data_IF_874115427238
#
_entry.id   IF_874115427238
#
_cell.length_a   1.000
_cell.length_b   1.000
_cell.length_c   1.000
_cell.angle_alpha   90.00
_cell.angle_beta   90.00
_cell.angle_gamma   90.00
#
_symmetry.space_group_name_H-M   'P 1'
#
loop_
_entity.id
_entity.type
_entity.pdbx_description
1 polymer ?
#
# COMPACT_ATOMS: atom_id res chain seq x y z
N UNK A 1 -17.66 -61.05 157.50
CA UNK A 1 -18.70 -60.92 156.12
C UNK A 1 -18.13 -59.19 155.43
N UNK A 2 -17.13 -58.74 156.29
CA UNK A 2 -16.50 -57.09 155.30
C UNK A 2 -15.62 -57.57 154.85
N UNK A 3 -14.50 -58.92 154.88
CA UNK A 3 -13.24 -58.39 154.02
C UNK A 3 -12.78 -58.65 152.80
N UNK A 4 -14.26 -59.70 152.33
CA UNK A 4 -14.26 -59.91 150.68
C UNK A 4 -14.61 -59.01 150.02
N UNK A 5 -15.69 -58.17 150.23
CA UNK A 5 -16.44 -56.47 149.99
C UNK A 5 -15.03 -55.64 149.30
N UNK A 6 -14.11 -55.63 150.36
CA UNK A 6 -12.84 -54.47 150.47
C UNK A 6 -11.97 -55.03 149.00
N UNK A 7 -11.72 -56.46 149.02
CA UNK A 7 -10.91 -57.04 148.47
C UNK A 7 -11.74 -57.17 147.29
N UNK A 8 -12.53 -57.12 146.64
CA UNK A 8 -13.74 -57.10 145.77
C UNK A 8 -13.65 -55.50 144.79
N UNK A 9 -14.04 -54.58 145.97
CA UNK A 9 -14.01 -53.15 145.51
C UNK A 9 -12.38 -52.33 145.21
N UNK A 10 -10.89 -53.05 145.83
CA UNK A 10 -10.11 -52.57 145.27
C UNK A 10 -9.61 -53.71 144.20
N UNK A 11 -10.07 -54.58 143.48
CA UNK A 11 -10.02 -55.84 142.47
C UNK A 11 -11.11 -54.60 141.08
N UNK A 12 -11.83 -54.35 141.34
CA UNK A 12 -12.87 -53.56 140.66
C UNK A 12 -12.06 -51.69 139.99
N UNK A 13 -11.09 -51.76 141.42
CA UNK A 13 -10.92 -50.08 141.26
C UNK A 13 -9.71 -50.79 139.91
N UNK A 14 -8.69 -51.34 140.25
CA UNK A 14 -7.15 -52.08 139.70
C UNK A 14 -8.10 -52.43 137.95
N UNK A 15 -9.47 -53.45 137.88
CA UNK A 15 -10.07 -53.55 136.83
C UNK A 15 -10.32 -52.02 135.82
N UNK A 16 -10.57 -51.72 136.55
CA UNK A 16 -11.16 -50.07 135.60
C UNK A 16 -9.40 -48.97 135.70
N UNK A 17 -8.64 -49.08 136.61
CA UNK A 17 -7.30 -48.74 136.02
C UNK A 17 -6.61 -49.27 134.72
N UNK A 18 -6.78 -50.59 134.82
CA UNK A 18 -6.44 -51.29 133.83
C UNK A 18 -7.19 -51.42 132.04
N UNK A 19 -8.38 -51.34 132.18
CA UNK A 19 -9.57 -50.71 131.21
C UNK A 19 -8.83 -49.43 130.64
N UNK A 20 -8.87 -48.57 131.44
CA UNK A 20 -8.27 -47.13 131.30
C UNK A 20 -6.92 -47.64 130.53
N UNK A 21 -5.99 -47.79 131.03
CA UNK A 21 -4.29 -48.06 130.57
C UNK A 21 -5.10 -49.15 128.81
N UNK A 22 -5.64 -50.58 129.21
CA UNK A 22 -5.61 -50.49 127.61
C UNK A 22 -6.92 -49.46 126.73
N UNK A 23 -7.73 -48.95 127.12
CA UNK A 23 -8.23 -48.01 126.14
C UNK A 23 -6.69 -47.18 125.67
N UNK A 24 -5.89 -46.69 126.36
CA UNK A 24 -5.02 -45.65 126.07
C UNK A 24 -3.58 -46.30 125.32
N UNK A 25 -3.63 -47.39 125.43
CA UNK A 25 -2.68 -48.69 124.69
C UNK A 25 -3.67 -48.51 123.47
N UNK A 26 -4.78 -48.91 123.02
CA UNK A 26 -5.31 -48.97 121.86
C UNK A 26 -5.36 -47.43 121.07
N UNK A 27 -5.69 -46.44 122.07
CA UNK A 27 -5.17 -45.01 121.38
C UNK A 27 -3.92 -44.73 120.61
N UNK A 28 -3.04 -45.22 121.56
CA UNK A 28 -1.64 -45.52 121.10
C UNK A 28 -1.29 -45.60 120.03
N UNK A 29 -1.69 -46.84 120.31
CA UNK A 29 -1.55 -47.97 118.60
C UNK A 29 -2.64 -47.56 117.98
N UNK A 30 -3.23 -46.92 117.48
CA UNK A 30 -4.11 -46.10 116.49
C UNK A 30 -3.19 -45.10 115.97
N UNK A 31 -3.02 -44.15 117.08
CA UNK A 31 -2.12 -43.00 116.46
C UNK A 31 -0.44 -43.17 115.92
N UNK A 32 0.15 -44.75 116.75
CA UNK A 32 1.09 -45.62 115.81
C UNK A 32 0.88 -45.35 114.35
N UNK A 33 -0.04 -46.12 114.11
CA UNK A 33 -0.55 -46.95 112.62
C UNK A 33 -0.62 -45.68 112.21
N UNK A 34 -1.64 -44.64 112.46
CA UNK A 34 -1.81 -43.51 111.64
C UNK A 34 -0.28 -42.99 110.70
N UNK A 35 0.59 -42.65 112.30
CA UNK A 35 1.63 -41.91 112.00
C UNK A 35 2.87 -42.63 110.85
N UNK A 36 2.80 -43.87 110.96
CA UNK A 36 3.43 -44.90 110.20
C UNK A 36 2.63 -44.88 108.67
N UNK A 37 1.34 -44.58 108.54
CA UNK A 37 1.03 -44.34 107.43
C UNK A 37 0.97 -42.94 106.48
N UNK A 38 1.46 -42.00 107.36
CA UNK A 38 1.70 -40.43 107.36
C UNK A 38 3.25 -40.62 106.76
N UNK A 39 3.67 -41.54 107.44
CA UNK A 39 5.71 -41.32 107.44
C UNK A 39 5.80 -42.03 105.90
N UNK A 40 5.19 -43.64 105.36
CA UNK A 40 4.70 -44.13 104.25
C UNK A 40 4.50 -43.06 103.11
N UNK A 41 3.77 -42.34 102.90
CA UNK A 41 3.25 -41.66 102.44
C UNK A 41 4.08 -40.04 102.11
N UNK A 42 5.05 -39.64 102.96
CA UNK A 42 6.15 -38.70 102.67
C UNK A 42 7.01 -39.44 102.33
N UNK A 43 7.10 -40.20 102.84
CA UNK A 43 8.24 -41.05 101.86
C UNK A 43 8.45 -41.57 100.34
N UNK A 44 7.33 -41.88 100.06
CA UNK A 44 6.82 -42.01 98.36
C UNK A 44 6.52 -41.06 97.71
N UNK A 45 6.29 -39.84 98.46
CA UNK A 45 6.66 -38.16 97.88
C UNK A 45 8.00 -37.77 97.81
N UNK A 46 8.97 -38.04 98.63
CA UNK A 46 10.02 -37.81 98.89
C UNK A 46 10.40 -38.51 97.66
N UNK A 47 10.53 -39.92 97.17
CA UNK A 47 10.90 -40.66 96.39
C UNK A 47 10.61 -40.17 94.77
N UNK A 48 9.29 -40.06 94.51
CA UNK A 48 8.65 -39.04 93.39
C UNK A 48 9.81 -37.77 93.35
N UNK A 49 9.62 -36.94 94.42
CA UNK A 49 10.39 -35.32 94.22
C UNK A 49 11.32 -36.15 93.77
N UNK A 50 12.75 -36.67 94.20
CA UNK A 50 14.03 -37.02 93.64
C UNK A 50 13.97 -38.29 92.51
N UNK A 51 13.03 -38.09 92.29
CA UNK A 51 12.71 -38.61 90.50
C UNK A 51 13.06 -37.69 89.67
N UNK A 52 12.30 -36.97 89.84
CA UNK A 52 11.78 -35.16 89.05
C UNK A 52 12.90 -34.36 88.89
N UNK A 53 13.67 -34.85 90.39
CA UNK A 53 14.85 -33.39 90.58
C UNK A 53 15.92 -33.93 89.58
N UNK A 54 15.87 -35.43 89.43
CA UNK A 54 17.00 -36.01 88.70
C UNK A 54 16.56 -35.70 87.09
N UNK A 55 15.62 -35.72 86.68
CA UNK A 55 14.94 -35.51 85.56
C UNK A 55 15.32 -33.90 85.05
N UNK A 56 15.46 -33.47 85.95
CA UNK A 56 15.70 -31.92 85.85
C UNK A 56 17.12 -31.49 85.87
N UNK A 57 17.91 -32.38 86.60
CA UNK A 57 19.38 -32.16 86.50
C UNK A 57 19.69 -32.50 85.53
N UNK A 58 19.48 -33.53 84.82
CA UNK A 58 19.54 -34.15 83.69
C UNK A 58 19.72 -33.13 82.16
N UNK A 59 18.09 -32.39 82.26
CA UNK A 59 18.11 -31.53 81.12
C UNK A 59 18.76 -30.08 81.67
N UNK A 60 19.14 -29.88 83.18
CA UNK A 60 19.73 -28.59 82.82
C UNK A 60 21.34 -29.00 82.63
N UNK A 61 22.11 -30.74 83.19
CA UNK A 61 23.49 -30.72 82.49
C UNK A 61 23.18 -30.77 80.86
N UNK A 62 22.35 -30.73 80.40
CA UNK A 62 22.07 -30.88 78.48
C UNK A 62 22.23 -29.19 78.13
N UNK A 63 22.25 -28.44 79.20
CA UNK A 63 21.64 -26.74 78.60
C UNK A 63 22.88 -26.17 77.72
N UNK A 64 24.10 -26.35 77.84
CA UNK A 64 25.04 -25.87 77.08
C UNK A 64 24.61 -26.29 75.43
N UNK A 65 24.32 -27.48 75.44
CA UNK A 65 23.91 -28.09 74.05
C UNK A 65 22.35 -28.11 73.19
N UNK A 66 21.66 -27.80 74.32
CA UNK A 66 19.99 -26.74 73.44
C UNK A 66 20.84 -25.68 73.01
N UNK A 67 21.08 -24.79 74.40
CA UNK A 67 21.73 -23.43 73.92
C UNK A 67 22.52 -23.08 72.99
N UNK A 68 23.53 -23.97 72.27
CA UNK A 68 24.14 -24.33 71.05
C UNK A 68 23.40 -24.80 70.09
N UNK A 69 22.36 -25.64 70.01
CA UNK A 69 21.34 -26.07 68.82
C UNK A 69 20.96 -24.89 68.43
N UNK A 70 20.09 -24.24 69.77
CA UNK A 70 19.16 -23.23 69.10
C UNK A 70 19.71 -22.36 68.34
N UNK A 71 21.35 -21.56 68.69
CA UNK A 71 21.83 -20.66 67.96
C UNK A 71 22.32 -20.65 66.82
N UNK A 72 22.75 -22.37 66.46
CA UNK A 72 22.63 -22.85 65.18
C UNK A 72 21.40 -22.56 64.33
N UNK A 73 20.32 -23.56 64.65
CA UNK A 73 19.31 -23.32 64.07
C UNK A 73 18.67 -21.75 63.79
N UNK A 74 18.69 -20.55 64.77
CA UNK A 74 18.32 -19.47 64.42
C UNK A 74 19.03 -19.13 63.64
N UNK A 75 20.44 -18.84 62.90
CA UNK A 75 22.07 -18.49 62.30
C UNK A 75 20.84 -19.34 60.98
N UNK A 76 21.00 -20.66 60.64
CA UNK A 76 20.34 -21.09 59.36
C UNK A 76 19.16 -20.64 59.39
N UNK A 77 18.38 -20.24 59.76
CA UNK A 77 16.87 -20.17 59.49
C UNK A 77 16.98 -18.38 58.92
N UNK A 78 17.69 -17.68 59.79
CA UNK A 78 18.48 -16.19 58.77
C UNK A 78 18.74 -16.39 57.73
N UNK A 79 19.90 -17.13 57.70
CA UNK A 79 20.53 -17.63 56.43
C UNK A 79 19.78 -17.94 55.49
N UNK A 80 18.22 -19.06 55.60
CA UNK A 80 17.66 -19.80 54.83
C UNK A 80 17.26 -18.33 54.23
N UNK A 81 15.98 -17.35 55.21
CA UNK A 81 15.19 -16.14 54.90
C UNK A 81 15.98 -15.44 53.84
N UNK A 82 17.51 -14.95 53.74
CA UNK A 82 18.37 -14.39 53.47
C UNK A 82 18.09 -14.90 51.98
N UNK A 83 18.70 -16.35 51.70
CA UNK A 83 18.57 -16.50 50.67
C UNK A 83 17.57 -17.33 49.39
N UNK A 84 16.14 -17.25 50.46
CA UNK A 84 15.05 -17.05 50.17
C UNK A 84 14.42 -15.72 49.62
N UNK A 85 14.72 -14.61 49.88
CA UNK A 85 14.87 -12.75 49.66
C UNK A 85 15.41 -13.03 48.31
N UNK A 86 17.32 -13.54 48.32
CA UNK A 86 17.78 -13.29 47.14
C UNK A 86 17.17 -14.11 45.81
N UNK A 87 16.54 -15.29 46.00
CA UNK A 87 15.41 -16.03 45.37
C UNK A 87 14.42 -15.06 44.50
N UNK A 88 14.03 -14.71 45.37
CA UNK A 88 12.64 -13.83 45.17
C UNK A 88 13.31 -12.87 44.24
N UNK A 89 14.03 -12.26 44.69
CA UNK A 89 14.77 -11.12 42.99
C UNK A 89 15.73 -11.77 41.96
N UNK A 90 16.19 -13.15 41.90
CA UNK A 90 17.29 -13.38 41.04
C UNK A 90 15.44 -13.92 40.02
N UNK A 91 14.66 -14.32 40.27
CA UNK A 91 13.00 -14.55 39.77
C UNK A 91 12.79 -13.57 38.68
N UNK A 92 12.57 -12.55 39.82
CA UNK A 92 12.09 -11.55 39.20
C UNK A 92 12.80 -10.53 37.84
N UNK A 93 14.26 -10.78 38.21
CA UNK A 93 14.98 -10.48 37.47
C UNK A 93 15.49 -11.28 35.82
N UNK A 94 15.16 -12.26 36.44
CA UNK A 94 15.28 -13.15 35.35
C UNK A 94 13.82 -13.28 34.25
N UNK A 95 12.57 -13.02 35.02
CA UNK A 95 10.78 -12.88 34.18
C UNK A 95 11.16 -11.28 33.50
N UNK A 96 12.04 -10.22 34.18
CA UNK A 96 12.21 -8.87 33.01
C UNK A 96 13.03 -9.33 31.81
N UNK A 97 14.30 -10.14 32.32
CA UNK A 97 15.17 -10.43 31.32
C UNK A 97 14.23 -11.25 30.11
N UNK A 98 13.89 -12.41 30.14
CA UNK A 98 12.80 -13.00 29.45
C UNK A 98 11.51 -11.90 28.24
N UNK A 99 11.04 -11.06 29.35
CA UNK A 99 9.99 -10.02 28.72
C UNK A 99 10.83 -9.28 27.72
N UNK A 100 11.92 -8.86 28.18
CA UNK A 100 13.06 -7.46 27.41
C UNK A 100 13.36 -8.61 25.92
N UNK A 101 14.02 -9.79 26.18
CA UNK A 101 14.46 -10.46 25.33
C UNK A 101 13.09 -10.91 24.36
N UNK A 102 12.04 -10.95 24.24
CA UNK A 102 10.71 -11.07 23.85
C UNK A 102 10.31 -9.73 22.85
N UNK A 103 10.50 -8.83 23.86
CA UNK A 103 10.29 -7.36 23.13
C UNK A 103 11.28 -7.29 22.16
N UNK A 104 12.64 -7.53 22.49
CA UNK A 104 13.95 -7.49 21.55
C UNK A 104 13.34 -8.36 20.22
N UNK A 105 13.50 -9.19 20.26
CA UNK A 105 12.74 -9.92 19.15
C UNK A 105 12.32 -9.92 18.30
N UNK A 106 10.46 -9.31 19.10
CA UNK A 106 9.46 -8.79 18.09
C UNK A 106 10.13 -7.51 17.37
N UNK A 107 10.50 -6.58 18.44
CA UNK A 107 10.83 -5.58 18.01
C UNK A 107 11.78 -5.89 16.50
N UNK A 108 12.77 -6.85 16.34
CA UNK A 108 13.77 -7.44 15.17
C UNK A 108 12.96 -7.80 14.44
N UNK A 109 11.87 -8.81 14.50
CA UNK A 109 11.11 -9.39 13.52
C UNK A 109 10.22 -8.00 12.52
N UNK A 110 9.88 -7.22 13.14
CA UNK A 110 9.00 -5.83 12.43
C UNK A 110 9.98 -5.50 11.81
N UNK A 111 11.43 -4.88 12.45
CA UNK A 111 12.48 -3.72 11.34
C UNK A 111 12.83 -4.69 10.65
N UNK A 112 12.82 -6.09 10.01
CA UNK A 112 12.89 -6.97 9.04
C UNK A 112 12.18 -6.83 8.06
N UNK A 113 10.63 -6.99 8.83
CA UNK A 113 9.55 -6.92 7.92
C UNK A 113 9.72 -5.35 7.17
N UNK A 114 9.33 -4.87 7.88
CA UNK A 114 9.83 -3.17 7.42
C UNK A 114 10.95 -3.20 6.51
N UNK A 115 12.01 -3.13 6.59
CA UNK A 115 12.96 -3.63 5.68
C UNK A 115 12.87 -4.17 4.48
N UNK A 116 12.20 -5.10 4.37
CA UNK A 116 11.88 -5.90 3.29
C UNK A 116 10.97 -5.53 2.07
N UNK A 117 10.05 -4.74 3.34
CA UNK A 117 9.04 -4.05 2.47
C UNK A 117 9.46 -2.71 1.57
N UNK A 118 10.48 -1.40 2.40
CA UNK A 118 11.10 -1.07 1.81
C UNK A 118 11.79 -1.29 0.73
N UNK A 119 13.22 -1.94 0.74
CA UNK A 119 13.45 -2.96 -0.32
C UNK A 119 12.96 -3.32 -1.58
N UNK A 120 11.66 -4.26 -1.48
CA UNK A 120 10.46 -4.34 -2.58
C UNK A 120 10.26 -3.01 -3.02
N UNK A 121 9.76 -1.83 -2.62
CA UNK A 121 9.24 -0.79 -3.12
C UNK A 121 10.37 -0.15 -3.35
N UNK A 122 12.01 0.10 -2.95
CA UNK A 122 12.71 0.51 -4.08
C UNK A 122 12.91 -0.21 -5.36
N UNK A 123 13.32 -1.67 -5.53
CA UNK A 123 12.81 -2.22 -6.37
C UNK A 123 11.99 -2.44 -7.86
N UNK A 124 10.90 -2.27 -7.48
CA UNK A 124 9.59 -1.48 -8.07
C UNK A 124 10.16 -0.41 -8.60
N UNK A 125 10.21 0.85 -7.62
CA UNK A 125 10.56 2.22 -8.58
C UNK A 125 11.75 2.23 -9.40
N UNK A 126 12.78 1.67 -8.68
CA UNK A 126 14.11 0.90 -9.65
C UNK A 126 13.51 0.52 -11.16
N UNK A 127 12.90 -0.28 -11.27
CA UNK A 127 12.49 -1.34 -12.17
C UNK A 127 11.43 0.38 -13.28
N UNK A 128 10.86 1.04 -12.76
CA UNK A 128 9.85 1.60 -13.27
C UNK A 128 10.87 2.86 -13.96
N UNK A 129 11.77 3.29 -13.05
CA UNK A 129 12.67 5.03 -13.64
C UNK A 129 13.94 3.76 -14.61
N UNK A 130 14.03 3.01 -14.93
CA UNK A 130 14.78 2.06 -15.92
C UNK A 130 14.02 2.20 -16.91
N UNK A 131 12.63 1.79 -16.91
CA UNK A 131 11.54 2.01 -18.39
C UNK A 131 11.68 3.18 -18.64
N UNK A 132 11.51 4.19 -17.91
CA UNK A 132 11.03 5.74 -18.19
C UNK A 132 11.55 6.19 -19.26
N UNK A 133 13.08 6.34 -19.41
CA UNK A 133 13.91 6.79 -20.81
C UNK A 133 13.12 6.49 -22.13
N UNK A 134 12.72 4.74 -21.96
CA UNK A 134 12.56 3.98 -23.46
C UNK A 134 11.10 4.46 -23.68
N UNK A 135 10.18 5.08 -22.66
CA UNK A 135 9.27 5.54 -22.88
C UNK A 135 9.07 7.20 -23.65
N UNK A 136 9.78 7.61 -22.87
CA UNK A 136 10.10 8.84 -23.37
C UNK A 136 10.80 9.38 -24.92
N UNK A 137 11.79 8.05 -25.06
CA UNK A 137 11.94 8.22 -26.35
C UNK A 137 10.90 7.53 -27.16
N UNK A 138 9.83 6.95 -26.68
CA UNK A 138 9.01 6.01 -27.52
C UNK A 138 7.99 7.31 -27.44
N UNK A 139 7.41 7.84 -26.81
CA UNK A 139 7.04 9.23 -26.88
C UNK A 139 7.10 10.05 -27.95
N UNK A 140 8.96 10.80 -27.67
CA UNK A 140 8.87 11.66 -28.99
C UNK A 140 9.50 11.14 -30.03
N UNK A 141 9.47 10.02 -30.52
CA UNK A 141 9.30 9.03 -31.97
C UNK A 141 8.17 8.91 -32.28
N UNK A 142 6.98 9.40 -31.27
CA UNK A 142 5.57 9.29 -32.17
C UNK A 142 4.86 10.79 -32.33
N UNK A 143 5.93 11.60 -31.07
CA UNK A 143 5.08 13.06 -31.43
C UNK A 143 5.58 13.40 -32.69
N UNK A 144 7.33 12.68 -33.15
CA UNK A 144 8.19 13.11 -34.53
C UNK A 144 7.22 12.85 -35.68
N UNK A 145 6.83 11.73 -35.34
CA UNK A 145 5.66 10.91 -36.76
C UNK A 145 4.41 11.44 -36.73
N UNK A 146 3.57 11.59 -36.20
CA UNK A 146 2.45 12.83 -36.06
C UNK A 146 2.71 14.22 -36.98
N UNK A 147 3.76 14.80 -36.37
CA UNK A 147 3.81 16.28 -37.11
C UNK A 147 4.68 15.36 -38.54
N UNK A 148 5.30 14.41 -38.91
CA UNK A 148 5.65 14.56 -40.32
C UNK A 148 4.62 13.89 -40.97
N UNK A 149 3.01 13.56 -40.44
CA UNK A 149 1.83 13.03 -41.17
C UNK A 149 1.05 14.30 -41.56
N UNK A 150 1.01 15.02 -40.45
CA UNK A 150 0.42 16.36 -40.56
C UNK A 150 0.50 17.44 -42.02
N UNK A 151 2.10 17.52 -41.85
CA UNK A 151 2.83 18.00 -42.71
C UNK A 151 2.75 17.21 -44.10
N UNK A 152 2.51 16.04 -44.01
CA UNK A 152 2.36 15.23 -45.54
C UNK A 152 0.90 16.03 -45.34
N UNK A 153 0.11 15.61 -44.91
CA UNK A 153 -1.78 15.76 -45.21
C UNK A 153 -1.83 17.36 -45.48
N UNK A 154 -1.15 18.26 -44.84
CA UNK A 154 -1.23 19.72 -45.23
C UNK A 154 -0.77 19.78 -47.13
N UNK A 155 -0.03 18.97 -46.85
CA UNK A 155 0.99 19.46 -48.38
C UNK A 155 -0.21 18.74 -49.29
N UNK A 156 -0.30 17.33 -49.13
CA UNK A 156 -1.29 17.10 -49.82
C UNK A 156 -2.90 17.97 -49.81
N UNK A 157 -3.47 18.62 -49.09
CA UNK A 157 -5.12 19.18 -49.16
C UNK A 157 -4.05 20.40 -50.10
N UNK A 158 -2.96 20.93 -49.98
CA UNK A 158 -3.10 22.39 -50.65
C UNK A 158 -2.76 21.53 -52.33
N UNK A 159 -2.09 20.34 -52.59
CA UNK A 159 -1.71 20.12 -53.99
C UNK A 159 -3.46 19.35 -54.60
N UNK A 160 -3.67 18.91 -53.29
CA UNK A 160 -5.65 18.88 -53.90
C UNK A 160 -6.66 20.00 -54.28
N UNK A 161 -5.99 21.28 -53.69
CA UNK A 161 -6.98 22.35 -53.16
C UNK A 161 -6.38 23.23 -55.24
N UNK A 162 -5.09 22.89 -55.42
CA UNK A 162 -4.13 23.60 -56.72
C UNK A 162 -5.17 22.95 -57.77
N UNK A 163 -5.15 21.29 -57.84
CA UNK A 163 -5.35 20.58 -58.81
C UNK A 163 -6.76 21.05 -59.16
N UNK A 164 -8.06 20.97 -58.31
CA UNK A 164 -9.25 21.43 -58.67
C UNK A 164 -9.20 22.77 -59.34
N UNK A 165 -8.67 23.86 -59.26
CA UNK A 165 -8.55 24.96 -59.25
C UNK A 165 -7.83 24.95 -60.84
N UNK A 166 -7.26 24.34 -60.84
CA UNK A 166 -6.70 24.07 -62.35
C UNK A 166 -7.50 23.23 -63.17
N UNK A 167 -8.23 21.77 -62.70
CA UNK A 167 -9.46 21.85 -63.59
C UNK A 167 -10.26 22.49 -63.90
N UNK A 168 -10.61 23.67 -62.93
CA UNK A 168 -11.70 24.41 -63.02
C UNK A 168 -11.75 25.44 -64.34
N UNK A 169 -10.07 25.78 -64.42
CA UNK A 169 -9.79 26.84 -65.53
C UNK A 169 -9.38 25.97 -66.50
N UNK A 170 -9.25 24.60 -66.90
CA UNK A 170 -9.19 24.40 -67.90
C UNK A 170 -10.49 23.93 -68.37
N UNK A 171 -11.23 23.42 -67.62
CA UNK A 171 -12.85 23.93 -68.38
C UNK A 171 -13.17 24.70 -68.71
N UNK A 172 -13.17 26.25 -67.77
CA UNK A 172 -13.33 27.25 -68.43
C UNK A 172 -12.64 27.59 -69.88
N UNK A 173 -11.47 27.22 -70.07
CA UNK A 173 -10.65 27.37 -71.04
C UNK A 173 -10.96 26.71 -72.30
N UNK A 174 -11.56 25.16 -72.36
CA UNK A 174 -12.27 24.55 -73.25
C UNK A 174 -13.16 25.07 -73.79
N UNK A 175 -14.14 25.42 -72.67
CA UNK A 175 -15.53 26.09 -73.24
C UNK A 175 -15.37 27.52 -73.75
N UNK A 176 -14.47 28.18 -73.43
CA UNK A 176 -14.34 29.18 -74.00
C UNK A 176 -13.62 29.36 -75.54
N UNK A 177 -12.58 28.11 -76.20
CA UNK A 177 -11.94 27.66 -76.68
C UNK A 177 -13.09 27.65 -78.10
N UNK A 178 -14.30 26.60 -77.35
CA UNK A 178 -14.99 26.21 -78.42
C UNK A 178 -16.18 27.02 -78.75
N UNK A 179 -16.10 28.30 -77.91
CA UNK A 179 -17.21 29.51 -78.05
C UNK A 179 -15.82 30.48 -79.03
N UNK A 180 -14.87 30.82 -79.03
CA UNK A 180 -14.18 31.33 -80.09
C UNK A 180 -13.83 30.84 -81.23
N UNK A 181 -14.16 29.27 -81.63
CA UNK A 181 -14.09 28.65 -82.57
C UNK A 181 -15.28 28.62 -83.32
N UNK A 182 -16.38 28.81 -82.89
CA UNK A 182 -17.66 28.75 -83.07
C UNK A 182 -17.74 30.51 -83.84
N UNK A 183 -17.16 31.73 -82.67
CA UNK A 183 -17.36 33.12 -83.40
C UNK A 183 -16.65 33.24 -84.68
N UNK A 184 -14.99 32.69 -84.70
CA UNK A 184 -14.62 32.98 -85.99
C UNK A 184 -15.08 32.58 -87.30
N UNK A 185 -15.68 31.04 -86.80
CA UNK A 185 -16.32 30.34 -87.98
C UNK A 185 -17.75 31.43 -88.41
N UNK A 186 -18.38 31.71 -87.36
CA UNK A 186 -18.92 32.97 -88.00
C UNK A 186 -19.07 34.10 -88.58
N UNK A 187 -17.67 34.68 -88.20
CA UNK A 187 -17.51 35.72 -88.87
C UNK A 187 -16.70 35.77 -89.93
N UNK A 188 -16.41 33.89 -90.77
CA UNK A 188 -15.74 33.73 -91.85
C UNK A 188 -16.65 33.62 -92.73
N UNK A 189 -18.02 32.94 -91.96
CA UNK A 189 -19.21 33.01 -93.24
C UNK A 189 -19.62 34.14 -93.57
N UNK A 190 -19.74 35.31 -92.43
CA UNK A 190 -19.86 36.94 -92.76
C UNK A 190 -19.15 37.06 -93.71
N UNK A 191 -17.74 37.33 -93.75
CA UNK A 191 -17.01 37.42 -94.36
C UNK A 191 -17.53 37.19 -95.88
N UNK A 192 -17.49 35.99 -96.28
CA UNK A 192 -17.45 35.28 -97.02
C UNK A 192 -18.70 35.15 -97.73
N UNK A 193 -20.26 35.56 -97.61
CA UNK A 193 -21.04 36.37 -97.64
C UNK A 193 -21.32 37.45 -98.33
N UNK A 194 -20.27 38.62 -98.00
CA UNK A 194 -19.81 39.85 -98.27
C UNK A 194 -18.88 40.11 -99.44
N UNK A 195 -18.39 39.12 -99.42
CA UNK A 195 -17.29 38.67 -100.72
C UNK A 195 -17.97 37.97 -101.64
N UNK A 196 -19.14 37.64 -101.45
CA UNK A 196 -20.06 37.04 -103.13
C UNK A 196 -21.29 37.31 -103.40
N UNK A 197 -21.92 38.40 -102.97
CA UNK A 197 -22.48 39.23 -103.09
C UNK A 197 -22.23 40.46 -103.72
N UNK A 198 -22.71 40.70 -105.37
CA UNK A 198 -22.02 42.04 -105.40
C UNK A 198 -23.00 43.16 -106.02
N UNK A 199 -24.52 43.37 -105.44
CA UNK A 199 -25.06 43.91 -105.27
C UNK A 199 -25.73 44.23 -103.37
N UNK A 200 -24.72 43.79 -102.13
CA UNK A 200 -25.25 43.62 -101.16
C UNK A 200 -25.49 45.03 -100.45
N UNK A 201 -27.16 44.93 -100.06
CA UNK A 201 -27.44 46.43 -99.42
C UNK A 201 -27.71 45.97 -97.41
N UNK A 202 -27.36 46.63 -96.92
CA UNK A 202 -27.01 47.04 -95.33
C UNK A 202 -28.89 46.74 -94.61
N UNK A 203 -28.85 45.42 -94.17
CA UNK A 203 -29.82 44.87 -93.54
C UNK A 203 -30.22 46.06 -92.64
N UNK A 204 -29.47 46.79 -91.88
CA UNK A 204 -30.23 47.54 -90.99
C UNK A 204 -30.22 48.63 -91.37
N UNK A 205 -30.45 49.55 -92.33
CA UNK A 205 -30.61 51.28 -92.80
C UNK A 205 -30.78 50.89 -94.26
N UNK A 206 -30.87 50.27 -95.02
CA UNK A 206 -31.40 50.00 -96.41
C UNK A 206 -30.51 50.55 -97.00
N UNK A 207 -28.94 50.57 -97.08
CA UNK A 207 -28.45 51.49 -97.72
C UNK A 207 -27.43 50.53 -98.95
N UNK A 208 -27.26 50.80 -100.05
CA UNK A 208 -26.46 49.91 -101.05
C UNK A 208 -25.06 49.68 -100.40
N UNK A 209 -24.48 49.12 -100.05
CA UNK A 209 -22.84 49.17 -99.66
C UNK A 209 -21.66 48.90 -101.02
N UNK A 210 -21.80 50.54 -101.35
CA UNK A 210 -20.69 50.60 -102.63
C UNK A 210 -19.64 49.96 -101.95
N UNK A 211 -18.75 49.93 -102.98
CA UNK A 211 -17.28 49.16 -103.30
C UNK A 211 -16.44 49.42 -102.06
N UNK A 212 -16.71 50.81 -101.68
CA UNK A 212 -15.65 51.35 -100.54
C UNK A 212 -16.30 51.07 -99.09
N UNK A 213 -17.80 50.82 -99.01
CA UNK A 213 -18.43 50.43 -97.85
C UNK A 213 -18.19 49.13 -97.29
N UNK A 214 -18.13 48.25 -98.73
CA UNK A 214 -17.96 46.51 -98.64
C UNK A 214 -16.62 46.39 -97.72
N UNK A 215 -15.07 46.96 -98.41
CA UNK A 215 -13.90 47.29 -98.31
C UNK A 215 -13.88 47.08 -95.94
N UNK A 216 -14.62 48.73 -95.97
CA UNK A 216 -14.72 48.94 -94.53
C UNK A 216 -15.37 47.84 -94.11
N UNK A 217 -16.20 47.26 -93.97
CA UNK A 217 -16.71 46.27 -92.87
C UNK A 217 -16.31 44.99 -93.34
N UNK A 218 -15.77 44.44 -94.08
CA UNK A 218 -14.65 43.38 -94.15
C UNK A 218 -13.15 43.60 -93.73
N UNK A 219 -12.77 44.94 -93.65
CA UNK A 219 -11.50 44.58 -93.07
C UNK A 219 -12.02 45.21 -91.64
N UNK A 220 -13.19 45.51 -91.28
CA UNK A 220 -13.74 45.37 -89.77
C UNK A 220 -14.01 43.79 -88.80
N UNK A 221 -14.45 43.12 -90.10
CA UNK A 221 -14.92 41.80 -89.80
C UNK A 221 -13.18 40.93 -89.46
N UNK A 222 -12.35 41.28 -90.45
CA UNK A 222 -11.02 41.01 -90.81
C UNK A 222 -10.23 40.89 -89.19
N UNK A 223 -10.29 42.05 -89.15
CA UNK A 223 -9.80 42.37 -87.85
C UNK A 223 -10.41 42.05 -86.24
N UNK A 224 -11.86 41.99 -86.80
CA UNK A 224 -12.50 41.00 -85.55
C UNK A 224 -12.04 39.38 -85.25
N UNK A 225 -11.55 38.54 -86.32
CA UNK A 225 -11.66 37.25 -86.56
C UNK A 225 -10.21 37.54 -86.25
N UNK A 226 -8.73 38.31 -86.90
CA UNK A 226 -7.50 38.38 -85.95
C UNK A 226 -7.10 38.13 -84.53
N UNK A 227 -8.28 39.07 -83.92
CA UNK A 227 -8.10 39.45 -82.79
C UNK A 227 -8.72 37.90 -82.18
N UNK A 228 -9.92 37.67 -82.41
CA UNK A 228 -10.57 36.66 -81.83
C UNK A 228 -9.10 35.26 -82.03
N UNK A 229 -8.51 35.00 -83.19
CA UNK A 229 -7.69 33.85 -83.62
C UNK A 229 -6.50 34.04 -82.54
N UNK A 230 -6.35 35.36 -82.52
CA UNK A 230 -5.21 35.56 -81.10
C UNK A 230 -5.16 35.16 -79.56
N UNK A 231 -6.65 35.59 -79.36
CA UNK A 231 -7.51 34.89 -77.92
C UNK A 231 -7.58 33.38 -78.21
N UNK A 232 -7.51 32.62 -79.29
CA UNK A 232 -7.83 31.50 -79.37
C UNK A 232 -6.32 30.75 -79.23
N UNK A 233 -5.60 31.37 -79.48
CA UNK A 233 -4.18 30.67 -79.60
C UNK A 233 -3.53 31.21 -77.83
N UNK A 234 -3.66 32.31 -77.71
CA UNK A 234 -3.63 31.99 -76.24
C UNK A 234 -4.03 31.66 -75.54
N UNK A 235 -5.48 31.07 -75.41
CA UNK A 235 -6.03 30.36 -74.94
C UNK A 235 -5.38 28.62 -74.85
N UNK A 236 -5.31 28.53 -76.10
CA UNK A 236 -4.87 27.09 -76.58
C UNK A 236 -3.33 27.12 -76.12
N UNK A 237 -2.18 28.03 -76.02
CA UNK A 237 -1.26 27.87 -75.31
C UNK A 237 -1.68 27.63 -73.81
N UNK A 238 -2.43 28.64 -72.52
CA UNK A 238 -2.55 28.35 -71.55
C UNK A 238 -3.12 27.04 -70.95
N UNK A 239 -4.39 26.76 -71.79
CA UNK A 239 -4.86 24.90 -71.87
C UNK A 239 -3.66 24.25 -71.53
N UNK A 240 -2.93 23.85 -72.81
CA UNK A 240 -2.23 23.00 -72.83
C UNK A 240 -1.07 22.93 -71.88
N UNK A 241 -0.47 24.42 -71.01
CA UNK A 241 0.66 24.47 -70.05
C UNK A 241 -0.45 24.23 -68.65
N UNK A 242 -2.16 24.45 -68.32
CA UNK A 242 -2.61 23.90 -67.23
C UNK A 242 -2.93 22.26 -67.22
N UNK A 243 -2.96 21.76 -68.44
CA UNK A 243 -2.87 20.37 -68.38
C UNK A 243 -1.62 19.79 -68.28
N UNK A 244 -0.71 20.32 -67.98
CA UNK A 244 0.34 19.63 -68.24
C UNK A 244 0.86 19.86 -66.77
N UNK A 245 0.69 21.13 -65.75
CA UNK A 245 0.79 21.36 -64.44
C UNK A 245 -0.19 20.37 -63.56
N UNK A 246 -1.36 19.96 -64.17
CA UNK A 246 -2.73 18.88 -63.66
C UNK A 246 -2.31 17.86 -63.54
N UNK A 247 -1.91 17.38 -64.85
CA UNK A 247 -1.27 15.76 -64.90
C UNK A 247 -0.14 15.44 -63.60
N UNK A 248 1.25 16.56 -64.30
CA UNK A 248 1.81 16.31 -63.15
C UNK A 248 2.00 16.43 -61.80
N UNK A 249 0.20 17.43 -61.10
CA UNK A 249 -0.16 17.36 -59.43
C UNK A 249 -0.89 16.19 -59.52
N UNK A 250 -1.42 15.59 -60.40
CA UNK A 250 -2.55 14.37 -60.03
C UNK A 250 -1.45 12.87 -59.95
N UNK A 251 -0.73 13.04 -60.79
CA UNK A 251 0.97 12.04 -60.86
C UNK A 251 1.39 12.12 -59.33
N UNK A 252 1.22 13.28 -58.52
CA UNK A 252 2.12 13.47 -56.83
C UNK A 252 1.08 12.90 -56.28
N UNK A 253 -0.27 13.69 -56.59
CA UNK A 253 -1.11 13.14 -55.19
C UNK A 253 -1.56 11.94 -54.82
N UNK A 254 -1.82 11.08 -56.14
CA UNK A 254 -1.91 9.38 -56.06
C UNK A 254 -0.73 8.82 -55.00
N UNK A 255 0.66 8.77 -55.27
CA UNK A 255 1.45 8.10 -54.79
C UNK A 255 1.71 8.93 -53.20
N UNK A 256 1.27 10.29 -52.64
CA UNK A 256 1.29 10.52 -51.52
C UNK A 256 0.28 10.36 -50.82
N UNK A 257 -0.60 10.12 -51.24
CA UNK A 257 -2.30 9.34 -50.73
C UNK A 257 -1.90 7.86 -50.39
N UNK A 258 -1.51 7.78 -50.87
CA UNK A 258 -1.52 5.88 -50.97
C UNK A 258 -0.41 5.74 -49.78
N UNK A 259 1.06 6.59 -50.02
CA UNK A 259 1.80 6.19 -48.66
C UNK A 259 1.17 6.76 -47.06
N UNK A 260 0.47 7.74 -47.35
CA UNK A 260 -0.29 8.27 -46.34
C UNK A 260 -1.13 7.70 -45.72
N UNK A 261 -2.10 6.82 -46.61
CA UNK A 261 -3.14 6.02 -45.67
C UNK A 261 -2.24 4.35 -45.45
N UNK A 262 -1.04 4.09 -45.96
CA UNK A 262 -0.34 3.01 -45.44
C UNK A 262 -0.07 3.38 -43.90
N UNK A 263 0.78 4.62 -44.09
CA UNK A 263 1.51 5.23 -42.50
C UNK A 263 0.42 5.02 -41.63
N UNK A 264 -0.94 5.42 -42.03
CA UNK A 264 -1.87 5.60 -40.97
C UNK A 264 -2.11 4.09 -40.51
N UNK A 265 -2.42 3.28 -41.37
CA UNK A 265 -2.86 1.85 -41.12
C UNK A 265 -1.62 1.17 -40.25
N UNK A 266 -0.60 1.65 -39.93
CA UNK A 266 0.69 0.72 -39.71
C UNK A 266 0.40 1.73 -38.30
N UNK A 267 -0.25 2.73 -38.13
CA UNK A 267 -0.26 3.30 -36.74
C UNK A 267 -1.35 3.33 -35.97
N UNK A 268 -2.24 2.48 -36.49
CA UNK A 268 -3.66 1.68 -35.97
C UNK A 268 -3.21 0.49 -35.50
#
# INVERSE_FOLDING_TARGET
MTEQESRLNSLRQEREILRSKESQLVQLEEHITATKRELERWDDQLEQHQIRLKEYEEVIAQRSTIEEGYAQLTEARRQNDELNQKLGLLVKLRDSKSQLEMNIERAQAALITEHKLAQSKITELEAISQKLPQLKNELQQAEAQLHHLAEQEEKLSRKKQTSQELRTQVSYLESSQTRLEREIEEIIEKINLLSTQADATCPLCETELGKDGLKRIEAKYTADRDSKSNSLKSNQAELASNKIELESLEGEISPLEAKLNQDRASAQ
#
